data_IF_989397732879
#
_entry.id   IF_989397732879
#
_cell.length_a   1.000
_cell.length_b   1.000
_cell.length_c   1.000
_cell.angle_alpha   90.00
_cell.angle_beta   90.00
_cell.angle_gamma   90.00
#
_symmetry.space_group_name_H-M   'P 1'
#
loop_
_entity.id
_entity.type
_entity.pdbx_description
1 polymer ?
#
# COMPACT_ATOMS: atom_id res chain seq x y z
N UNK A 1 18.39 0.21 6.32
CA UNK A 1 17.33 -0.15 7.36
C UNK A 1 16.48 1.48 7.05
N UNK A 2 15.38 1.66 6.24
CA UNK A 2 14.60 2.82 6.32
C UNK A 2 14.26 3.03 7.82
N UNK A 3 15.02 4.87 8.26
CA UNK A 3 15.45 5.27 9.50
C UNK A 3 13.96 6.08 9.15
N UNK A 4 12.62 5.48 10.02
CA UNK A 4 11.36 6.67 10.14
C UNK A 4 11.81 8.05 9.63
N UNK A 5 12.07 8.34 9.07
CA UNK A 5 11.95 9.84 8.44
C UNK A 5 10.93 10.67 9.25
N UNK A 6 10.33 10.73 9.65
CA UNK A 6 9.16 11.04 10.97
C UNK A 6 9.56 10.99 12.68
N UNK A 7 10.99 11.61 12.74
CA UNK A 7 11.39 12.17 14.19
C UNK A 7 10.63 13.34 14.66
N UNK A 8 10.39 13.96 13.95
CA UNK A 8 10.52 15.38 13.69
C UNK A 8 8.58 15.64 14.70
N UNK A 9 7.66 14.71 14.26
CA UNK A 9 6.08 14.66 14.88
C UNK A 9 6.19 14.90 16.22
N UNK A 10 5.45 15.99 16.82
CA UNK A 10 5.29 15.48 18.12
C UNK A 10 4.40 14.53 18.95
N UNK A 11 3.35 14.16 17.75
CA UNK A 11 2.85 13.05 18.32
C UNK A 11 3.23 11.27 17.84
N UNK A 12 4.27 11.60 17.33
CA UNK A 12 5.10 10.34 17.27
C UNK A 12 5.16 9.38 16.04
N UNK A 13 3.40 9.86 15.18
CA UNK A 13 3.05 9.02 14.45
C UNK A 13 3.54 9.33 13.01
N UNK A 14 3.51 7.88 12.04
CA UNK A 14 3.81 8.01 10.73
C UNK A 14 2.84 8.69 9.64
N UNK A 15 3.33 9.59 8.71
CA UNK A 15 2.89 10.50 7.53
C UNK A 15 2.79 9.01 6.39
N UNK A 16 1.89 9.39 5.30
CA UNK A 16 1.92 8.75 4.12
C UNK A 16 3.33 8.77 3.12
N UNK A 17 3.95 9.76 3.95
CA UNK A 17 5.21 10.15 3.23
C UNK A 17 6.26 9.38 3.39
N UNK A 18 6.31 9.04 5.10
CA UNK A 18 6.78 7.84 5.69
C UNK A 18 7.12 6.27 5.63
N UNK A 19 5.96 5.99 4.51
CA UNK A 19 6.17 4.58 4.51
C UNK A 19 6.14 4.30 2.41
N UNK A 20 7.32 3.54 3.05
CA UNK A 20 7.36 3.24 1.04
C UNK A 20 7.06 1.11 1.26
N UNK A 21 6.34 0.95 0.28
CA UNK A 21 6.50 0.01 -0.92
C UNK A 21 7.92 0.22 -1.38
N UNK A 22 9.01 -0.55 -1.29
CA UNK A 22 10.35 -0.70 -1.75
C UNK A 22 10.68 -1.92 -1.93
N UNK A 23 11.77 -2.06 -3.15
CA UNK A 23 12.52 -3.24 -3.54
C UNK A 23 13.87 -2.46 -2.91
N UNK A 24 14.87 -3.28 -1.76
CA UNK A 24 15.72 -2.81 -1.29
C UNK A 24 17.10 -4.21 -2.01
N UNK A 25 18.13 -4.09 -2.19
CA UNK A 25 18.86 -4.97 -2.50
C UNK A 25 20.21 -5.18 -1.51
N UNK A 26 20.84 -6.12 -0.85
CA UNK A 26 22.03 -6.06 0.33
C UNK A 26 23.22 -5.36 -0.34
N UNK A 27 23.78 -5.89 -1.71
CA UNK A 27 25.01 -5.40 -2.23
C UNK A 27 25.12 -4.38 -3.13
N UNK A 28 25.34 -3.23 -3.25
CA UNK A 28 25.96 -2.02 -4.00
C UNK A 28 25.11 -2.95 -5.38
N UNK A 29 24.74 -1.83 -6.54
CA UNK A 29 24.56 -2.43 -7.66
C UNK A 29 25.40 -1.48 -8.66
N UNK A 30 26.19 -1.94 -9.58
CA UNK A 30 26.49 -1.10 -10.57
C UNK A 30 25.88 -1.31 -11.92
N UNK A 31 25.01 0.50 -11.84
CA UNK A 31 23.65 0.51 -12.33
C UNK A 31 24.42 0.52 -14.08
N UNK A 32 23.13 -0.21 -15.00
CA UNK A 32 23.48 -0.43 -16.40
C UNK A 32 23.54 0.61 -16.77
N UNK A 33 24.27 0.89 -18.33
CA UNK A 33 24.10 1.72 -19.31
C UNK A 33 22.91 2.05 -19.74
N UNK A 34 22.43 3.08 -19.56
CA UNK A 34 21.02 3.36 -19.62
C UNK A 34 20.07 3.94 -18.72
N UNK A 35 20.44 3.08 -17.13
CA UNK A 35 19.73 3.67 -16.14
C UNK A 35 18.56 4.55 -15.67
N UNK A 36 19.34 5.81 -16.36
CA UNK A 36 18.53 7.28 -16.88
C UNK A 36 17.34 7.45 -17.12
N UNK A 37 17.04 6.17 -18.62
CA UNK A 37 16.10 5.97 -19.15
C UNK A 37 15.18 5.38 -18.46
N UNK A 38 15.78 3.82 -17.98
CA UNK A 38 14.92 3.39 -17.50
C UNK A 38 13.74 3.93 -16.30
N UNK A 39 14.64 5.01 -15.43
CA UNK A 39 14.02 5.65 -14.37
C UNK A 39 13.29 6.35 -14.86
N UNK A 40 13.10 7.42 -15.98
CA UNK A 40 12.15 7.77 -16.50
C UNK A 40 11.07 7.26 -16.89
N UNK A 41 11.14 5.66 -17.68
CA UNK A 41 10.40 4.91 -17.91
C UNK A 41 9.13 4.29 -16.53
N UNK A 42 9.99 3.98 -15.46
CA UNK A 42 9.57 3.69 -14.20
C UNK A 42 8.74 4.66 -13.58
N UNK A 43 9.33 5.90 -13.81
CA UNK A 43 8.17 7.13 -12.97
C UNK A 43 7.16 7.61 -13.93
N UNK A 44 6.68 7.31 -15.66
CA UNK A 44 5.91 7.50 -16.13
C UNK A 44 4.66 6.19 -15.95
N UNK A 45 5.44 5.48 -15.27
CA UNK A 45 4.17 4.05 -15.08
C UNK A 45 3.90 4.28 -14.09
N UNK A 46 4.70 4.99 -12.88
CA UNK A 46 4.31 5.22 -11.19
C UNK A 46 5.39 6.39 -10.96
N UNK A 47 4.41 7.63 -11.12
CA UNK A 47 4.89 8.64 -10.87
C UNK A 47 5.30 9.29 -9.72
N UNK A 48 4.91 8.22 -8.38
CA UNK A 48 5.72 8.65 -6.98
C UNK A 48 6.51 7.63 -6.93
N UNK A 49 7.34 7.19 -7.95
CA UNK A 49 8.27 6.52 -7.78
C UNK A 49 9.92 6.99 -7.92
N UNK A 50 10.15 7.11 -6.23
CA UNK A 50 11.31 7.28 -5.65
C UNK A 50 12.29 6.60 -5.86
N UNK A 51 13.45 7.03 -6.57
CA UNK A 51 14.63 6.93 -7.01
C UNK A 51 15.83 6.97 -7.01
N UNK A 52 16.16 7.64 -5.58
CA UNK A 52 17.21 8.10 -5.16
C UNK A 52 17.95 7.17 -4.74
N UNK A 53 17.51 6.26 -3.48
CA UNK A 53 17.95 5.12 -3.40
C UNK A 53 18.79 4.30 -4.21
N UNK A 54 18.94 4.62 -5.52
CA UNK A 54 19.17 2.96 -6.50
C UNK A 54 20.65 3.42 -6.52
N UNK A 55 21.02 4.20 -6.46
CA UNK A 55 22.49 4.67 -6.69
C UNK A 55 23.28 5.05 -5.12
N UNK A 56 22.70 4.38 -4.28
CA UNK A 56 23.72 4.17 -2.80
C UNK A 56 24.43 2.92 -2.83
N UNK A 57 25.93 3.48 -2.35
CA UNK A 57 26.59 2.82 -2.36
C UNK A 57 26.67 1.69 -1.40
N UNK A 58 25.45 1.64 -0.67
CA UNK A 58 25.04 0.05 0.08
C UNK A 58 23.74 0.41 0.30
N UNK A 59 23.28 -0.79 0.24
CA UNK A 59 21.93 -1.17 0.39
C UNK A 59 20.87 -0.36 -0.90
N UNK A 60 21.10 -0.51 -2.19
CA UNK A 60 20.31 0.31 -2.72
C UNK A 60 18.80 0.08 -3.16
N UNK A 61 17.54 0.97 -3.40
CA UNK A 61 16.56 0.99 -3.25
C UNK A 61 15.94 1.38 -3.90
N UNK A 62 14.70 1.28 -4.50
CA UNK A 62 13.70 1.91 -5.71
C UNK A 62 12.44 1.34 -4.56
N UNK A 63 11.72 2.66 -4.32
CA UNK A 63 10.33 2.34 -3.87
C UNK A 63 8.98 3.54 -4.42
N UNK A 64 8.35 3.41 -3.70
CA UNK A 64 7.44 4.41 -4.30
C UNK A 64 6.34 4.09 -2.77
N UNK A 65 5.48 5.53 -2.59
CA UNK A 65 4.83 5.65 -1.21
C UNK A 65 3.68 4.87 -1.29
N UNK A 66 3.55 4.01 -0.34
CA UNK A 66 2.59 2.88 -0.03
C UNK A 66 0.78 3.50 -0.65
N UNK A 67 0.35 4.83 -0.04
CA UNK A 67 -0.74 4.87 -0.45
C UNK A 67 -0.82 5.52 -1.75
N UNK A 68 0.06 5.63 -2.72
CA UNK A 68 0.40 5.77 -4.49
C UNK A 68 0.83 4.33 -5.11
N UNK A 69 1.44 3.79 -4.14
CA UNK A 69 1.73 2.30 -5.46
C UNK A 69 1.01 1.60 -5.13
N UNK A 70 -0.76 1.26 -4.62
CA UNK A 70 -1.14 0.01 -3.75
C UNK A 70 -1.65 0.04 -5.05
N UNK A 71 -2.52 -0.46 -5.91
CA UNK A 71 -3.48 -0.52 -6.95
C UNK A 71 -5.05 -0.31 -6.31
N UNK A 72 -5.40 -1.16 -5.35
CA UNK A 72 -6.41 -1.34 -4.57
C UNK A 72 -6.01 -0.82 -2.90
N UNK A 73 -6.52 0.44 -2.26
CA UNK A 73 -5.89 0.69 -0.62
C UNK A 73 -7.48 0.82 0.07
N UNK A 74 -7.50 0.26 0.95
CA UNK A 74 -8.62 0.25 1.68
C UNK A 74 -8.24 0.82 3.50
N UNK A 75 -8.69 1.63 4.25
CA UNK A 75 -8.75 2.03 5.64
C UNK A 75 -9.77 1.69 6.15
N UNK A 76 -9.80 1.07 7.64
CA UNK A 76 -10.99 1.14 8.47
C UNK A 76 -10.05 0.94 9.88
N UNK A 77 -11.44 1.44 10.73
CA UNK A 77 -10.86 1.47 12.27
C UNK A 77 -10.64 0.22 12.72
N UNK A 78 -9.96 -0.19 13.31
CA UNK A 78 -9.46 -1.47 14.15
C UNK A 78 -10.84 -1.91 15.00
N UNK A 79 -11.20 -1.23 15.64
CA UNK A 79 -12.76 -1.56 16.30
C UNK A 79 -14.18 -1.70 15.30
N UNK A 80 -14.35 -0.84 14.17
CA UNK A 80 -15.64 -1.03 13.44
C UNK A 80 -15.70 -2.00 12.46
N UNK A 81 -14.53 -2.42 12.48
CA UNK A 81 -15.22 -3.67 11.30
C UNK A 81 -15.88 -4.75 11.67
N UNK A 82 -16.27 -4.87 12.66
CA UNK A 82 -17.35 -5.95 13.23
C UNK A 82 -19.19 -5.29 13.06
N UNK A 83 -18.87 -4.21 12.92
CA UNK A 83 -20.41 -2.83 12.74
C UNK A 83 -21.11 -2.97 11.68
N UNK A 84 -20.14 -2.92 10.37
CA UNK A 84 -20.86 -2.24 9.04
C UNK A 84 -21.13 -3.58 8.15
N UNK A 85 -20.03 -4.35 7.94
CA UNK A 85 -20.77 -5.63 6.09
C UNK A 85 -20.77 -6.78 6.79
N UNK A 86 -21.29 -7.13 7.84
CA UNK A 86 -21.30 -9.01 8.19
C UNK A 86 -22.00 -9.15 9.67
N UNK A 87 -23.28 -9.03 10.34
CA UNK A 87 -23.30 -8.97 11.66
C UNK A 87 -24.37 -10.14 11.90
N UNK A 88 -24.56 -11.17 10.36
CA UNK A 88 -25.23 -12.10 10.79
C UNK A 88 -24.53 -13.71 10.00
N UNK A 89 -23.37 -13.18 9.11
CA UNK A 89 -23.02 -14.83 9.03
C UNK A 89 -21.76 -15.63 9.76
N UNK A 90 -20.83 -14.35 10.05
CA UNK A 90 -19.78 -14.85 9.98
C UNK A 90 -19.40 -14.74 12.22
N UNK A 91 -20.36 -13.79 12.73
CA UNK A 91 -20.41 -14.00 13.92
C UNK A 91 -21.29 -15.20 14.47
N UNK A 92 -22.17 -15.85 13.56
CA UNK A 92 -22.69 -17.00 13.65
C UNK A 92 -21.29 -18.22 13.40
N UNK A 93 -20.92 -18.20 12.36
CA UNK A 93 -19.46 -19.02 11.89
C UNK A 93 -18.54 -19.19 12.71
N UNK A 94 -18.41 -18.08 13.34
CA UNK A 94 -17.07 -18.10 14.54
C UNK A 94 -17.28 -18.18 16.27
N UNK A 95 -19.02 -18.59 15.82
CA UNK A 95 -19.19 -18.80 17.47
C UNK A 95 -19.56 -20.72 17.30
N UNK A 96 -19.20 -21.65 16.06
CA UNK A 96 -19.71 -22.75 15.96
C UNK A 96 -18.34 -22.75 16.12
N UNK A 97 -17.24 -22.54 15.98
CA UNK A 97 -15.31 -23.30 15.74
C UNK A 97 -14.57 -22.33 16.42
N UNK A 98 -14.44 -22.92 17.58
CA UNK A 98 -13.19 -22.61 18.59
C UNK A 98 -12.31 -22.73 18.10
N UNK A 99 -11.61 -22.10 16.54
CA UNK A 99 -10.43 -22.09 16.12
C UNK A 99 -9.61 -20.93 16.29
N UNK A 100 -9.82 -20.47 17.58
CA UNK A 100 -8.42 -19.55 17.68
C UNK A 100 -9.00 -19.41 19.32
N UNK A 101 -8.23 -20.09 20.21
CA UNK A 101 -8.16 -19.63 21.43
C UNK A 101 -8.14 -18.62 22.43
N UNK A 102 -8.66 -18.62 23.65
CA UNK A 102 -9.18 -17.25 23.84
C UNK A 102 -8.21 -16.29 24.56
N UNK A 103 -6.50 -15.98 23.63
CA UNK A 103 -5.91 -15.39 23.79
C UNK A 103 -5.62 -14.60 22.79
N UNK A 104 -6.18 -13.99 21.62
CA UNK A 104 -5.92 -13.21 20.50
C UNK A 104 -6.73 -12.33 20.39
N UNK A 105 -7.22 -11.66 21.22
CA UNK A 105 -8.11 -10.28 21.45
C UNK A 105 -7.75 -8.73 20.60
N UNK A 106 -6.03 -9.39 20.39
CA UNK A 106 -5.35 -8.05 19.66
C UNK A 106 -5.12 -8.71 18.42
N UNK A 107 -5.14 -9.55 17.84
CA UNK A 107 -5.63 -10.29 16.49
C UNK A 107 -5.89 -8.59 15.28
N UNK A 108 -5.34 -8.86 14.24
CA UNK A 108 -5.95 -7.11 13.08
C UNK A 108 -7.07 -7.71 12.39
N UNK A 109 -8.06 -8.20 13.18
CA UNK A 109 -9.39 -8.58 12.73
C UNK A 109 -9.43 -10.18 11.68
N UNK A 110 -10.66 -10.55 10.96
CA UNK A 110 -10.22 -11.43 10.59
C UNK A 110 -10.10 -10.86 8.91
N UNK A 111 -8.84 -12.11 8.35
CA UNK A 111 -8.70 -11.74 7.03
C UNK A 111 -9.87 -11.98 5.60
N UNK A 112 -10.76 -10.88 5.90
CA UNK A 112 -11.91 -11.02 5.19
C UNK A 112 -11.44 -10.99 3.60
N UNK A 113 -10.52 -10.43 2.95
CA UNK A 113 -10.57 -10.43 1.90
C UNK A 113 -9.17 -11.57 1.50
N UNK A 114 -9.40 -12.73 2.10
CA UNK A 114 -8.96 -13.57 1.63
C UNK A 114 -9.39 -14.59 0.79
N UNK A 115 -8.87 -14.95 -0.05
CA UNK A 115 -9.61 -15.98 -1.42
C UNK A 115 -10.63 -15.68 -2.23
N UNK A 116 -11.63 -15.53 -1.94
CA UNK A 116 -12.86 -15.67 -2.83
C UNK A 116 -13.30 -14.31 -3.27
N UNK A 117 -12.82 -13.58 -2.02
CA UNK A 117 -13.47 -11.76 -2.32
C UNK A 117 -11.82 -11.14 -2.33
N UNK A 118 -12.30 -10.06 -3.59
CA UNK A 118 -11.13 -8.96 -3.78
C UNK A 118 -11.32 -7.87 -2.97
N UNK A 119 -10.19 -7.37 -2.71
CA UNK A 119 -10.05 -6.34 -1.79
C UNK A 119 -10.57 -5.13 -2.70
N UNK A 120 -11.56 -3.81 -2.34
CA UNK A 120 -11.99 -2.95 -2.72
C UNK A 120 -11.62 -1.59 -2.22
N UNK A 121 -11.50 -0.65 -2.86
CA UNK A 121 -10.88 1.00 -2.70
C UNK A 121 -11.60 1.41 -1.85
N UNK A 122 -11.30 2.34 -0.66
CA UNK A 122 -12.48 2.65 0.48
C UNK A 122 -11.92 3.42 1.51
N UNK A 123 -12.69 4.13 2.41
CA UNK A 123 -12.06 5.04 3.26
C UNK A 123 -10.91 5.52 3.55
N UNK A 124 -10.02 5.80 1.86
CA UNK A 124 -8.47 6.14 2.63
C UNK A 124 -8.58 7.86 3.16
N UNK A 125 -9.51 8.43 2.76
CA UNK A 125 -9.83 9.80 3.22
C UNK A 125 -10.02 9.47 4.91
N UNK A 126 -10.03 8.66 5.36
CA UNK A 126 -9.79 8.47 6.64
C UNK A 126 -8.46 8.42 7.72
N UNK A 127 -7.38 8.40 6.81
CA UNK A 127 -6.00 9.06 6.86
C UNK A 127 -6.00 10.26 7.08
N UNK A 128 -6.88 11.12 6.52
CA UNK A 128 -6.31 12.55 6.77
C UNK A 128 -6.87 13.01 8.31
N UNK A 129 -5.95 14.29 8.52
CA UNK A 129 -5.98 14.18 10.02
C UNK A 129 -6.78 15.14 10.67
N UNK A 130 -8.34 15.15 9.69
CA UNK A 130 -9.67 15.72 9.95
C UNK A 130 -10.40 14.57 9.66
N UNK A 131 -10.48 13.64 10.63
CA UNK A 131 -11.41 12.01 11.18
C UNK A 131 -12.15 12.67 11.23
N UNK A 132 -13.02 13.62 11.14
CA UNK A 132 -14.31 13.91 11.01
C UNK A 132 -15.12 12.94 10.59
N UNK A 133 -15.95 12.43 11.48
CA UNK A 133 -16.69 11.46 11.82
C UNK A 133 -17.42 10.78 10.75
N UNK A 134 -18.18 12.30 9.81
CA UNK A 134 -18.88 12.51 8.59
C UNK A 134 -17.68 12.50 7.41
N UNK A 135 -16.97 11.25 7.03
CA UNK A 135 -16.52 11.63 5.52
C UNK A 135 -17.63 10.79 4.95
N UNK A 136 -18.16 11.84 3.96
CA UNK A 136 -19.33 12.05 2.86
C UNK A 136 -18.30 10.68 2.03
N UNK A 137 -19.24 9.14 2.19
CA UNK A 137 -18.83 8.29 1.13
C UNK A 137 -18.45 7.97 0.08
N UNK A 138 -17.43 8.95 -0.37
CA UNK A 138 -17.03 9.52 -1.44
C UNK A 138 -16.20 8.37 -1.95
N UNK A 139 -16.22 7.13 -2.35
CA UNK A 139 -15.88 6.19 -3.48
C UNK A 139 -14.90 7.09 -4.39
N UNK A 140 -13.67 7.41 -3.70
CA UNK A 140 -12.44 7.54 -4.65
C UNK A 140 -11.72 6.58 -5.54
N UNK A 141 -12.06 6.63 -7.32
CA UNK A 141 -10.85 5.46 -7.72
C UNK A 141 -9.45 5.36 -7.30
N UNK A 142 -9.13 4.63 -7.44
CA UNK A 142 -7.37 4.38 -7.05
C UNK A 142 -7.11 5.42 -8.10
N UNK A 143 -7.49 6.09 -8.96
CA UNK A 143 -6.82 7.07 -9.82
C UNK A 143 -6.37 8.36 -9.30
N UNK A 144 -7.91 8.23 -8.77
CA UNK A 144 -7.98 9.89 -7.59
C UNK A 144 -6.84 9.85 -6.97
N UNK A 145 -7.44 8.74 -5.78
CA UNK A 145 -6.47 8.28 -4.69
C UNK A 145 -5.21 8.64 -4.79
N UNK A 146 -4.66 8.28 -6.21
CA UNK A 146 -3.16 8.21 -6.35
C UNK A 146 -2.58 9.84 -7.09
N UNK A 147 -3.45 10.65 -7.69
CA UNK A 147 -3.30 11.72 -7.39
C UNK A 147 -3.36 12.64 -7.02
N UNK A 148 -4.20 12.60 -5.67
CA UNK A 148 -4.19 13.40 -4.64
C UNK A 148 -2.99 13.12 -3.94
N UNK A 149 -2.30 11.88 -3.31
CA UNK A 149 -1.16 11.68 -2.84
C UNK A 149 -0.23 12.04 -3.59
N UNK A 150 0.10 12.69 -5.01
CA UNK A 150 1.33 12.83 -5.45
C UNK A 150 1.91 14.29 -5.14
N UNK A 151 1.16 15.06 -4.16
CA UNK A 151 1.37 16.00 -3.05
C UNK A 151 1.59 15.51 -2.28
N UNK A 152 3.61 16.37 -1.64
CA UNK A 152 4.15 16.05 -0.60
C UNK A 152 3.07 16.79 0.73
N UNK A 153 2.45 17.82 0.44
CA UNK A 153 1.61 18.71 0.92
C UNK A 153 0.18 17.04 1.94
N UNK A 154 -0.25 16.42 1.26
CA UNK A 154 -1.69 15.63 1.17
C UNK A 154 -0.66 14.65 1.44
N UNK A 155 0.55 14.17 1.42
CA UNK A 155 1.20 12.96 2.03
C UNK A 155 1.12 12.78 3.11
N UNK A 156 2.25 14.28 3.45
CA UNK A 156 2.10 14.56 4.98
C UNK A 156 0.60 15.13 5.76
N UNK A 157 -0.15 15.09 5.81
CA UNK A 157 -1.39 15.48 5.77
C UNK A 157 -2.15 14.01 6.40
N UNK A 158 -1.47 13.10 5.80
CA UNK A 158 -2.13 11.98 5.89
C UNK A 158 -1.59 11.19 6.65
N UNK A 159 -1.97 10.98 7.83
CA UNK A 159 -1.49 10.03 9.40
C UNK A 159 -1.92 8.76 9.38
N UNK A 160 -0.85 7.79 9.89
CA UNK A 160 -0.94 6.66 9.96
C UNK A 160 -0.94 6.11 11.30
N UNK A 161 -2.10 6.39 11.97
CA UNK A 161 -2.73 6.01 12.90
C UNK A 161 -2.87 4.73 13.36
N UNK A 162 -2.26 4.11 14.79
CA UNK A 162 -2.26 2.44 14.90
C UNK A 162 -3.88 2.24 15.44
N UNK A 163 -4.78 2.99 15.18
CA UNK A 163 -6.59 2.85 15.55
C UNK A 163 -6.81 2.37 13.60
N UNK A 164 -5.98 2.69 12.96
CA UNK A 164 -6.68 2.13 11.61
C UNK A 164 -5.84 0.83 11.09
N UNK A 165 -6.76 0.06 10.35
CA UNK A 165 -6.44 -0.89 10.03
C UNK A 165 -6.25 -0.54 7.90
N UNK A 166 -5.00 -1.00 7.67
CA UNK A 166 -4.62 -0.29 6.65
C UNK A 166 -4.31 -1.76 5.49
N UNK A 167 -5.23 -2.24 4.86
CA UNK A 167 -5.12 -2.98 3.63
C UNK A 167 -4.86 -2.61 2.07
N UNK A 168 -3.87 -3.25 2.02
CA UNK A 168 -3.06 -2.77 0.32
C UNK A 168 -3.11 -3.53 -0.49
N UNK A 169 -3.30 -4.01 -1.81
CA UNK A 169 -3.75 -4.90 -3.12
C UNK A 169 -2.53 -4.11 -4.05
N UNK A 170 -1.37 -5.01 -4.56
CA UNK A 170 -1.18 -4.39 -5.41
C UNK A 170 -0.91 -5.99 -6.59
N UNK A 171 -1.37 -5.08 -8.17
CA UNK A 171 -1.23 -5.98 -8.74
C UNK A 171 -0.64 -5.30 -10.52
N UNK A 172 0.25 -6.29 -10.92
CA UNK A 172 0.73 -5.51 -11.91
C UNK A 172 -0.27 -5.80 -13.20
N UNK A 173 -0.28 -4.73 -14.03
CA UNK A 173 -1.61 -5.35 -15.34
C UNK A 173 -0.14 -5.40 -16.51
N UNK A 174 1.29 -4.88 -16.19
CA UNK A 174 2.19 -5.44 -16.92
C UNK A 174 2.76 -7.04 -16.75
N UNK A 175 2.41 -7.58 -16.17
CA UNK A 175 3.03 -9.15 -15.58
C UNK A 175 1.55 -10.17 -15.76
N UNK A 176 1.77 -10.65 -16.88
CA UNK A 176 1.09 -11.86 -16.72
C UNK A 176 1.63 -12.76 -16.42
N UNK A 177 1.82 -13.86 -15.60
CA UNK A 177 2.45 -14.34 -15.00
C UNK A 177 2.15 -16.03 -15.44
N UNK A 178 0.83 -16.22 -15.67
CA UNK A 178 0.53 -17.63 -16.91
C UNK A 178 0.93 -17.19 -18.08
N UNK A 179 0.75 -16.61 -18.54
CA UNK A 179 1.80 -16.08 -20.04
C UNK A 179 3.38 -15.95 -19.99
N UNK A 180 3.86 -15.79 -18.91
CA UNK A 180 5.15 -15.31 -18.59
C UNK A 180 5.51 -14.12 -19.47
N UNK A 181 4.77 -13.10 -19.99
CA UNK A 181 4.97 -11.57 -20.53
C UNK A 181 4.65 -10.31 -19.79
N UNK A 182 5.69 -9.79 -19.90
CA UNK A 182 5.54 -8.46 -19.32
C UNK A 182 5.10 -7.46 -20.31
N UNK A 183 4.10 -6.94 -20.28
CA UNK A 183 3.38 -6.03 -21.39
C UNK A 183 3.59 -5.02 -20.81
N UNK A 184 4.24 -3.95 -21.25
CA UNK A 184 4.81 -2.70 -20.94
C UNK A 184 4.57 -1.69 -22.56
N UNK A 185 5.37 -1.17 -22.79
CA UNK A 185 5.16 0.08 -23.73
C UNK A 185 5.99 -0.96 -24.48
N UNK A 186 6.82 -1.84 -24.36
CA UNK A 186 7.13 -3.47 -25.02
C UNK A 186 6.83 -4.50 -24.41
N UNK A 187 6.50 -5.33 -25.44
CA UNK A 187 6.10 -7.00 -24.72
C UNK A 187 7.67 -7.73 -24.52
N UNK A 188 7.83 -8.12 -23.14
CA UNK A 188 8.79 -9.14 -23.60
C UNK A 188 8.28 -10.27 -22.87
N UNK A 189 9.21 -11.55 -23.47
CA UNK A 189 9.04 -12.49 -22.97
C UNK A 189 10.33 -13.40 -22.04
N UNK A 190 9.64 -13.58 -20.75
CA UNK A 190 10.36 -13.49 -19.29
C UNK A 190 11.09 -14.93 -19.24
N UNK A 191 10.75 -15.85 -20.38
CA UNK A 191 11.30 -17.49 -20.17
C UNK A 191 12.48 -17.07 -21.13
N UNK A 192 13.16 -15.97 -21.66
CA UNK A 192 14.44 -15.85 -22.38
C UNK A 192 15.56 -15.01 -22.07
N UNK A 193 14.85 -14.15 -20.70
CA UNK A 193 15.90 -13.18 -19.86
C UNK A 193 16.90 -14.04 -19.04
#
# INVERSE_FOLDING_TARGET
RFKATNRARPDGLWTADDVLFAAEVENSIKPPPGLSIAKKFMQLIDPSLCTEGILNNQRPWIGSYLVTAMNVLRVWNSGSWAVEEGKNEWQQKMQEKDWLGEQDKKSVGPWYFFGRRRLEEGNVDKLLESGQEESSEKEQSSNQRRKFFMSDEERQRAVLDPKFVIAGDFFNNFTDFESRRARMVVSINMERV
#
